data_IF_362053064897
#
_entry.id   IF_362053064897
#
_cell.length_a   1.000
_cell.length_b   1.000
_cell.length_c   1.000
_cell.angle_alpha   90.00
_cell.angle_beta   90.00
_cell.angle_gamma   90.00
#
_symmetry.space_group_name_H-M   'P 1'
#
loop_
_entity.id
_entity.type
_entity.pdbx_description
1 polymer ?
#
# COMPACT_ATOMS: atom_id res chain seq x y z
N UNK A 1 -16.35 -6.35 29.76
CA UNK A 1 -17.22 -6.82 29.01
C UNK A 1 -18.55 -7.39 29.35
N UNK A 2 -18.54 -7.80 30.77
CA UNK A 2 -19.99 -8.12 31.45
C UNK A 2 -21.17 -7.06 31.22
N UNK A 3 -20.52 -5.74 31.61
CA UNK A 3 -21.43 -4.53 31.73
C UNK A 3 -22.09 -4.51 30.15
N UNK A 4 -20.89 -4.69 29.14
CA UNK A 4 -21.39 -4.69 27.85
C UNK A 4 -22.22 -5.91 27.30
N UNK A 5 -21.80 -6.75 27.81
CA UNK A 5 -23.00 -8.18 27.50
C UNK A 5 -24.44 -7.55 28.25
N UNK A 6 -24.44 -7.55 29.44
CA UNK A 6 -26.18 -7.04 29.91
C UNK A 6 -26.30 -5.72 28.87
N UNK A 7 -25.49 -4.91 28.81
CA UNK A 7 -26.00 -3.83 28.10
C UNK A 7 -26.31 -3.82 26.83
N UNK A 8 -25.77 -4.58 25.75
CA UNK A 8 -25.97 -4.56 24.39
C UNK A 8 -26.61 -6.03 23.84
N UNK A 9 -26.40 -7.63 24.59
CA UNK A 9 -26.45 -8.33 24.12
C UNK A 9 -27.79 -8.49 24.63
N UNK A 10 -28.32 -8.51 25.83
CA UNK A 10 -29.34 -8.80 26.60
C UNK A 10 -30.67 -7.77 26.08
N UNK A 11 -30.11 -6.51 25.33
CA UNK A 11 -31.29 -5.55 24.95
C UNK A 11 -31.56 -5.96 23.89
N UNK A 12 -30.05 -6.46 22.94
CA UNK A 12 -30.77 -7.05 21.25
C UNK A 12 -31.16 -8.17 20.87
N UNK A 13 -30.95 -9.21 21.93
CA UNK A 13 -31.57 -10.62 21.23
C UNK A 13 -32.52 -10.71 22.41
N UNK A 14 -33.04 -10.02 23.64
CA UNK A 14 -33.78 -9.97 24.48
C UNK A 14 -33.03 -10.81 25.79
N UNK A 15 -33.71 -9.96 26.80
CA UNK A 15 -33.35 -10.79 28.71
C UNK A 15 -33.11 -12.43 28.10
N UNK A 16 -32.33 -12.86 28.87
CA UNK A 16 -31.75 -14.64 28.93
C UNK A 16 -31.82 -15.10 28.00
N UNK A 17 -31.75 -15.24 26.50
CA UNK A 17 -31.91 -15.45 25.58
C UNK A 17 -30.30 -15.76 24.78
N UNK A 18 -29.51 -15.58 25.08
CA UNK A 18 -28.22 -16.28 25.26
C UNK A 18 -27.69 -16.24 26.42
N UNK A 19 -26.74 -18.00 26.80
CA UNK A 19 -26.56 -18.32 28.46
C UNK A 19 -25.10 -17.38 29.00
N UNK A 20 -25.38 -16.40 29.69
CA UNK A 20 -24.39 -15.46 30.53
C UNK A 20 -23.77 -16.31 30.92
N UNK A 21 -24.10 -16.92 31.56
CA UNK A 21 -23.23 -18.20 32.87
C UNK A 21 -21.72 -18.85 31.69
N UNK A 22 -21.98 -18.85 30.22
CA UNK A 22 -21.03 -19.49 29.77
C UNK A 22 -20.42 -18.51 29.68
N UNK A 23 -20.16 -17.21 29.57
CA UNK A 23 -18.91 -16.46 29.03
C UNK A 23 -18.49 -16.39 30.37
N UNK A 24 -19.52 -15.93 31.52
CA UNK A 24 -18.61 -16.24 32.58
C UNK A 24 -17.52 -17.31 33.04
N UNK A 25 -18.03 -18.73 32.63
CA UNK A 25 -17.09 -19.85 32.32
C UNK A 25 -15.57 -19.91 31.81
N UNK A 26 -16.19 -19.34 30.66
CA UNK A 26 -14.86 -18.72 29.55
C UNK A 26 -14.33 -18.06 29.89
N UNK A 27 -14.70 -16.95 30.83
CA UNK A 27 -13.86 -15.96 31.64
C UNK A 27 -12.84 -16.96 32.34
N UNK A 28 -13.77 -17.57 33.48
CA UNK A 28 -13.05 -18.82 34.59
C UNK A 28 -11.86 -19.59 33.86
N UNK A 29 -12.14 -20.16 33.14
CA UNK A 29 -11.07 -20.99 32.31
C UNK A 29 -9.85 -20.39 32.15
N UNK A 30 -9.72 -19.29 31.70
CA UNK A 30 -8.47 -18.32 31.61
C UNK A 30 -7.89 -18.34 30.43
N UNK A 31 -8.40 -19.65 29.25
CA UNK A 31 -8.11 -18.89 28.48
C UNK A 31 -8.59 -19.59 27.16
N UNK A 32 -8.61 -19.27 25.66
CA UNK A 32 -9.49 -19.66 24.86
C UNK A 32 -9.03 -20.86 24.44
N UNK A 33 -10.41 -22.10 24.38
CA UNK A 33 -9.86 -23.60 24.18
C UNK A 33 -9.93 -23.74 22.50
N UNK A 34 -8.92 -23.10 22.06
CA UNK A 34 -9.11 -23.23 20.48
C UNK A 34 -8.16 -23.59 19.80
N UNK A 35 -7.68 -24.09 18.86
CA UNK A 35 -6.39 -24.77 18.25
C UNK A 35 -6.50 -23.80 16.65
N UNK A 36 -5.38 -23.49 16.15
CA UNK A 36 -6.08 -22.77 14.87
C UNK A 36 -4.57 -23.22 14.61
N UNK A 37 -4.90 -23.78 13.43
CA UNK A 37 -3.49 -24.48 11.85
C UNK A 37 -3.52 -23.27 10.89
N UNK A 38 -2.62 -22.98 10.78
CA UNK A 38 -2.47 -22.11 9.27
C UNK A 38 -1.56 -22.40 8.58
N UNK A 39 -1.59 -22.15 6.94
CA UNK A 39 -0.53 -22.22 6.34
C UNK A 39 0.21 -21.17 6.30
N UNK A 40 1.48 -20.95 6.14
CA UNK A 40 2.54 -20.61 6.07
C UNK A 40 2.60 -19.11 5.59
N UNK A 41 2.53 -17.77 6.10
CA UNK A 41 2.52 -16.27 5.78
C UNK A 41 3.30 -16.23 4.18
N UNK A 42 2.15 -15.80 3.50
CA UNK A 42 3.12 -15.55 2.18
C UNK A 42 2.82 -16.79 0.95
N UNK A 43 2.31 -18.04 1.51
CA UNK A 43 2.09 -18.98 0.69
C UNK A 43 1.30 -18.50 -0.13
N UNK A 44 1.56 -19.05 -1.40
CA UNK A 44 0.87 -19.24 -2.52
C UNK A 44 -0.36 -20.55 -3.05
N UNK A 45 -1.37 -20.12 -2.72
CA UNK A 45 -3.15 -21.78 -2.87
C UNK A 45 -3.35 -21.41 -3.57
N UNK A 46 -3.85 -22.60 -3.85
CA UNK A 46 -5.18 -22.55 -5.47
C UNK A 46 -6.26 -22.42 -4.27
N UNK A 47 -7.23 -21.83 -5.25
CA UNK A 47 -8.82 -21.47 -4.79
C UNK A 47 -9.63 -22.93 -3.98
N UNK A 48 -10.25 -22.62 -3.32
CA UNK A 48 -10.40 -24.01 -2.99
C UNK A 48 -9.72 -24.78 -1.44
N UNK A 49 -8.51 -24.30 -1.60
CA UNK A 49 -7.53 -24.95 -0.40
C UNK A 49 -8.17 -24.15 1.08
N UNK A 50 -8.45 -25.04 2.40
CA UNK A 50 -8.23 -24.08 3.26
C UNK A 50 -7.22 -23.35 3.88
N UNK A 51 -6.94 -22.08 4.18
CA UNK A 51 -5.49 -21.69 4.45
C UNK A 51 -5.46 -21.32 5.88
N UNK A 52 -6.73 -22.01 6.67
CA UNK A 52 -6.76 -21.42 7.75
C UNK A 52 -7.61 -22.47 8.03
N UNK A 53 -7.32 -23.15 9.60
CA UNK A 53 -8.43 -24.51 10.08
C UNK A 53 -8.52 -23.77 11.68
N UNK A 54 -9.40 -23.45 12.49
CA UNK A 54 -9.97 -23.34 13.37
C UNK A 54 -10.51 -24.67 14.24
N UNK A 55 -10.20 -25.04 15.42
CA UNK A 55 -11.51 -26.09 16.13
C UNK A 55 -11.03 -25.89 17.66
N UNK A 56 -12.58 -26.49 18.07
CA UNK A 56 -12.48 -25.99 19.29
C UNK A 56 -11.80 -27.15 20.22
N UNK A 57 -11.14 -27.32 21.43
CA UNK A 57 -10.49 -27.84 22.49
C UNK A 57 -11.23 -28.59 23.61
N UNK A 58 -12.28 -28.14 23.69
CA UNK A 58 -13.01 -28.33 24.74
C UNK A 58 -14.45 -28.69 24.45
N UNK A 59 -15.33 -29.41 25.00
CA UNK A 59 -16.52 -29.73 24.38
C UNK A 59 -17.46 -28.70 25.06
N UNK A 60 -17.23 -28.08 26.08
CA UNK A 60 -18.40 -27.52 26.48
C UNK A 60 -18.17 -26.19 25.97
N UNK A 61 -17.00 -25.51 25.21
CA UNK A 61 -16.97 -24.32 24.59
C UNK A 61 -16.73 -24.16 23.53
N UNK A 62 -17.74 -24.98 22.41
CA UNK A 62 -17.53 -25.17 21.44
C UNK A 62 -18.06 -23.96 20.51
N UNK A 63 -19.14 -23.19 21.10
CA UNK A 63 -19.67 -21.79 20.69
C UNK A 63 -18.83 -21.24 20.06
N UNK A 64 -17.81 -20.97 21.32
CA UNK A 64 -16.49 -20.13 20.92
C UNK A 64 -16.01 -20.19 19.06
N UNK A 65 -16.19 -21.05 18.96
CA UNK A 65 -15.66 -20.98 16.82
C UNK A 65 -16.35 -19.76 16.39
N UNK A 66 -17.64 -20.11 16.78
CA UNK A 66 -18.08 -19.10 15.35
C UNK A 66 -18.13 -17.39 15.87
N UNK A 67 -17.87 -17.18 16.58
CA UNK A 67 -17.59 -16.12 17.26
C UNK A 67 -16.31 -15.39 17.44
N UNK A 68 -15.67 -16.35 16.85
CA UNK A 68 -13.91 -16.00 16.45
C UNK A 68 -13.45 -16.12 15.14
N UNK A 69 -14.70 -16.75 14.13
CA UNK A 69 -14.95 -16.85 12.74
C UNK A 69 -14.55 -15.64 12.40
N UNK A 70 -15.86 -15.13 12.45
CA UNK A 70 -15.65 -13.85 12.41
C UNK A 70 -14.73 -12.68 12.35
N UNK A 71 -14.12 -12.76 13.61
CA UNK A 71 -12.94 -11.64 13.97
C UNK A 71 -11.87 -12.03 12.95
N UNK A 72 -12.02 -13.71 13.22
CA UNK A 72 -10.54 -14.39 12.01
C UNK A 72 -10.22 -13.86 10.64
N UNK A 73 -11.85 -14.10 10.25
CA UNK A 73 -11.79 -13.67 9.11
C UNK A 73 -11.75 -11.81 8.91
N UNK A 74 -12.55 -11.29 9.64
CA UNK A 74 -12.37 -9.97 9.47
C UNK A 74 -10.79 -9.59 9.33
N UNK A 75 -9.68 -9.92 10.29
CA UNK A 75 -7.79 -9.55 9.84
C UNK A 75 -7.51 -9.99 8.91
N UNK A 76 -7.85 -11.43 8.54
CA UNK A 76 -6.91 -11.93 7.72
C UNK A 76 -7.20 -12.12 6.34
N UNK A 77 -8.70 -11.81 5.60
CA UNK A 77 -9.58 -11.77 4.14
C UNK A 77 -8.59 -10.06 3.87
N UNK A 78 -8.81 -9.26 4.36
CA UNK A 78 -7.97 -8.06 3.49
C UNK A 78 -6.68 -7.96 3.19
N UNK A 79 -5.92 -8.40 3.99
CA UNK A 79 -4.34 -9.09 4.02
C UNK A 79 -4.01 -9.95 2.72
N UNK A 80 -4.97 -10.83 3.21
CA UNK A 80 -4.74 -11.77 1.59
C UNK A 80 -5.22 -11.45 0.41
N UNK A 81 -5.98 -10.59 0.39
CA UNK A 81 -6.73 -9.75 -0.88
C UNK A 81 -6.10 -8.96 -1.45
N UNK A 82 -5.05 -8.35 -0.30
CA UNK A 82 -4.13 -7.47 -0.94
C UNK A 82 -2.84 -7.84 -1.47
N UNK A 83 -2.13 -8.78 -0.82
CA UNK A 83 -0.84 -9.74 -0.99
C UNK A 83 -1.40 -10.55 -2.56
N UNK A 84 -2.74 -11.22 -2.44
CA UNK A 84 -2.71 -11.80 -3.77
C UNK A 84 -2.50 -10.91 -5.48
N UNK A 85 -3.23 -9.08 -5.14
CA UNK A 85 -3.30 -8.46 -6.17
C UNK A 85 -2.01 -8.36 -6.59
N UNK A 86 -1.39 -7.99 -5.12
CA UNK A 86 0.26 -8.04 -5.17
C UNK A 86 1.04 -9.33 -6.11
N UNK A 87 0.89 -9.80 -5.75
CA UNK A 87 1.42 -11.04 -6.56
C UNK A 87 1.03 -10.96 -7.95
N UNK A 88 -0.48 -10.80 -8.48
CA UNK A 88 -0.84 -11.05 -9.85
C UNK A 88 0.29 -9.57 -10.26
N UNK A 89 0.11 -8.52 -9.94
CA UNK A 89 1.42 -7.49 -10.30
C UNK A 89 2.37 -7.62 -10.50
N UNK A 90 2.92 -8.55 -9.83
CA UNK A 90 4.15 -8.97 -9.56
C UNK A 90 4.74 -9.85 -10.80
N UNK A 91 3.70 -10.72 -11.30
CA UNK A 91 4.10 -11.42 -12.17
C UNK A 91 4.09 -10.64 -13.56
N UNK A 92 3.21 -9.79 -14.02
CA UNK A 92 3.37 -8.91 -14.69
C UNK A 92 4.09 -8.11 -14.71
N UNK A 93 5.16 -7.80 -13.74
CA UNK A 93 6.06 -6.28 -13.89
C UNK A 93 7.28 -7.67 -14.16
N UNK A 94 7.43 -8.89 -13.48
CA UNK A 94 8.78 -9.57 -13.88
C UNK A 94 8.60 -9.97 -15.38
N UNK A 95 7.64 -10.23 -16.16
CA UNK A 95 7.25 -10.60 -17.55
C UNK A 95 7.80 -9.83 -18.45
N UNK A 96 8.06 -8.52 -17.99
CA UNK A 96 7.92 -7.26 -19.03
C UNK A 96 9.36 -6.51 -18.43
N UNK A 97 9.56 -6.56 -17.27
CA UNK A 97 10.99 -6.01 -16.63
C UNK A 97 12.27 -7.07 -17.68
N UNK A 98 11.84 -8.87 -17.44
CA UNK A 98 12.87 -9.83 -18.53
C UNK A 98 13.38 -9.35 -19.56
N UNK A 99 12.30 -8.56 -20.05
CA UNK A 99 12.27 -8.12 -21.76
C UNK A 99 12.61 -6.53 -22.15
N UNK A 100 12.22 -5.80 -21.58
CA UNK A 100 12.90 -4.21 -21.61
C UNK A 100 13.90 -4.15 -20.91
N UNK A 101 14.04 -4.33 -19.43
CA UNK A 101 14.70 -3.94 -18.42
C UNK A 101 15.47 -5.37 -17.55
N UNK A 102 15.95 -5.98 -18.73
CA UNK A 102 17.06 -7.00 -18.00
C UNK A 102 18.11 -6.85 -16.97
N UNK A 103 17.59 -7.32 -15.76
CA UNK A 103 19.11 -6.86 -14.85
C UNK A 103 17.82 -6.04 -14.15
N UNK A 104 17.48 -5.09 -13.92
CA UNK A 104 16.36 -4.69 -13.01
C UNK A 104 15.54 -5.30 -12.39
N UNK A 105 14.75 -5.04 -10.68
CA UNK A 105 14.67 -5.78 -9.57
C UNK A 105 13.00 -5.56 -10.33
N UNK A 106 12.38 -6.28 -10.49
CA UNK A 106 10.81 -6.07 -10.60
C UNK A 106 10.27 -6.11 -9.36
N UNK A 107 10.42 -5.79 -8.07
CA UNK A 107 10.37 -6.04 -6.65
C UNK A 107 9.80 -4.24 -6.44
N UNK A 108 10.63 -3.31 -7.54
CA UNK A 108 11.31 -1.86 -7.37
C UNK A 108 9.91 -1.21 -8.39
N UNK A 109 9.08 -2.06 -8.75
CA UNK A 109 8.24 -1.81 -10.13
C UNK A 109 6.66 -0.56 -9.95
N UNK A 110 6.76 -1.00 -8.50
CA UNK A 110 5.46 -0.76 -7.70
C UNK A 110 5.27 0.09 -6.66
N UNK A 111 4.51 1.09 -6.51
CA UNK A 111 4.62 1.32 -4.91
C UNK A 111 2.67 1.45 -4.49
N UNK A 112 2.87 1.08 -3.33
CA UNK A 112 1.38 1.03 -2.74
C UNK A 112 1.24 2.49 -2.32
N UNK A 113 0.08 3.31 -2.48
CA UNK A 113 -0.62 4.30 -2.09
C UNK A 113 -1.73 4.28 -2.15
N UNK A 114 -2.20 2.95 -1.64
CA UNK A 114 -3.60 3.02 -0.96
C UNK A 114 -4.20 2.94 0.21
N UNK A 115 -3.37 4.05 1.31
CA UNK A 115 -3.61 3.94 2.34
C UNK A 115 -4.94 5.19 2.65
N UNK A 116 -5.14 6.33 1.59
CA UNK A 116 -6.69 6.82 1.73
C UNK A 116 -7.46 6.01 1.05
N UNK A 117 -7.59 4.86 0.06
CA UNK A 117 -8.58 4.05 -0.17
C UNK A 117 -9.37 3.05 1.04
N UNK A 118 -8.78 2.61 2.76
CA UNK A 118 -8.84 2.20 2.91
C UNK A 118 -9.51 2.35 4.49
N UNK A 119 -10.22 1.39 5.00
CA UNK A 119 -11.48 1.66 6.00
C UNK A 119 -11.08 2.26 6.96
N UNK A 120 -9.69 2.13 7.70
CA UNK A 120 -9.13 2.73 9.25
C UNK A 120 -7.01 3.05 8.50
N UNK A 121 -7.35 2.92 9.97
CA UNK A 121 -5.07 3.26 9.63
C UNK A 121 -5.00 1.45 9.82
N UNK A 122 -5.18 0.76 10.86
CA UNK A 122 -5.00 -1.20 10.62
C UNK A 122 -5.37 -1.31 9.55
N UNK A 123 -6.38 -1.19 9.18
CA UNK A 123 -6.73 -2.00 7.97
C UNK A 123 -5.63 -1.57 6.91
N UNK A 124 -5.14 -0.31 6.26
CA UNK A 124 -4.11 0.52 5.55
C UNK A 124 -2.58 -0.21 5.84
N UNK A 125 -2.55 -0.17 7.07
CA UNK A 125 -1.40 -0.77 7.98
C UNK A 125 -1.08 -2.60 7.39
N UNK A 126 -2.07 -3.38 7.69
CA UNK A 126 -2.13 -4.36 7.79
C UNK A 126 -2.25 -5.09 6.11
N UNK A 127 -2.94 -4.52 5.03
CA UNK A 127 -2.89 -4.18 3.87
C UNK A 127 -1.87 -4.08 3.52
N UNK A 128 -0.79 -2.28 3.62
CA UNK A 128 0.61 -2.50 2.96
C UNK A 128 1.35 -2.94 2.90
N UNK A 129 1.55 -3.89 4.40
CA UNK A 129 2.32 -4.92 4.93
C UNK A 129 2.16 -5.82 4.17
N UNK A 130 0.95 -6.80 3.66
CA UNK A 130 0.84 -7.69 2.64
C UNK A 130 1.29 -7.61 1.35
N UNK A 131 1.35 -6.15 0.97
CA UNK A 131 1.84 -5.51 -0.29
C UNK A 131 3.53 -6.10 -0.39
N UNK A 132 3.95 -5.83 0.66
CA UNK A 132 5.63 -6.00 0.68
C UNK A 132 5.88 -7.21 0.60
N UNK A 133 5.26 -7.88 0.98
CA UNK A 133 5.50 -9.56 0.24
C UNK A 133 5.93 -9.60 -1.41
N UNK A 134 5.31 -8.84 -2.62
CA UNK A 134 5.54 -8.47 -3.81
C UNK A 134 6.05 -7.25 -4.41
N UNK A 135 6.39 -6.81 -3.91
CA UNK A 135 6.83 -5.18 -3.89
C UNK A 135 7.92 -4.29 -2.45
N UNK A 136 8.56 -3.72 -3.52
CA UNK A 136 9.16 -3.16 -2.07
C UNK A 136 9.23 -1.78 -1.78
N UNK A 137 7.88 -1.10 -2.47
CA UNK A 137 7.57 0.32 -1.84
C UNK A 137 6.28 0.46 -1.75
N UNK A 138 6.59 1.12 -0.56
CA UNK A 138 5.47 1.71 -0.07
C UNK A 138 5.02 3.58 0.18
N UNK A 139 4.44 3.71 0.42
CA UNK A 139 3.88 5.29 0.92
C UNK A 139 3.09 5.41 2.19
N UNK A 140 2.83 4.07 2.54
CA UNK A 140 1.66 3.35 3.94
C UNK A 140 3.02 3.62 5.26
N UNK A 141 3.69 4.24 5.73
CA UNK A 141 4.82 4.16 6.65
C UNK A 141 4.40 4.15 7.99
N UNK A 142 3.21 3.39 8.29
CA UNK A 142 2.72 2.59 9.46
C UNK A 142 2.67 1.19 9.00
N UNK A 143 2.74 0.93 8.23
CA UNK A 143 3.54 -0.72 7.56
C UNK A 143 4.78 -1.38 8.12
N UNK A 144 5.38 -0.13 8.19
CA UNK A 144 6.99 -0.95 8.81
C UNK A 144 7.24 -0.81 10.21
N UNK A 145 6.70 0.09 10.72
CA UNK A 145 6.77 -0.70 12.12
C UNK A 145 5.70 -1.93 12.87
N UNK A 146 4.88 -1.77 11.80
CA UNK A 146 4.30 -3.40 11.54
C UNK A 146 5.03 -4.26 11.45
N UNK A 147 5.30 -4.38 10.64
CA UNK A 147 6.42 -5.67 10.10
C UNK A 147 7.57 -5.34 11.00
N UNK A 148 7.88 -4.80 11.31
CA UNK A 148 8.94 -4.87 12.96
C UNK A 148 8.74 -5.19 13.72
N UNK A 149 7.70 -4.66 13.91
CA UNK A 149 6.67 -5.65 15.73
C UNK A 149 6.33 -6.84 15.39
N UNK A 150 5.71 -7.59 14.47
CA UNK A 150 5.18 -8.43 14.46
C UNK A 150 5.91 -9.72 13.55
N UNK A 151 7.12 -9.25 12.63
CA UNK A 151 7.74 -9.74 12.13
C UNK A 151 9.51 -9.73 12.15
N UNK A 152 9.52 -9.30 13.30
CA UNK A 152 10.62 -8.97 12.97
C UNK A 152 11.67 -8.57 11.95
N UNK A 153 11.21 -7.93 11.00
CA UNK A 153 11.66 -7.17 9.61
C UNK A 153 13.13 -6.65 9.43
N UNK A 154 12.75 -5.62 10.27
CA UNK A 154 14.06 -4.68 10.67
C UNK A 154 14.29 -3.95 9.40
N UNK A 155 13.02 -3.25 8.60
CA UNK A 155 12.84 -2.53 7.72
C UNK A 155 13.58 -1.60 7.27
N UNK A 156 13.84 -0.68 8.03
CA UNK A 156 15.25 0.21 8.41
C UNK A 156 16.23 -0.26 7.68
N UNK A 157 16.88 -0.90 8.17
CA UNK A 157 18.26 -1.83 7.95
C UNK A 157 18.25 -2.81 7.04
N UNK A 158 16.90 -3.76 6.22
CA UNK A 158 16.94 -4.63 5.31
C UNK A 158 16.06 -3.37 3.61
N UNK A 159 16.28 -2.01 4.59
CA UNK A 159 15.19 -1.44 3.34
C UNK A 159 14.41 -1.35 2.56
N UNK A 160 13.02 -2.35 3.47
CA UNK A 160 12.18 -2.83 3.43
C UNK A 160 10.71 -1.73 3.04
N UNK A 161 9.96 -1.71 2.28
CA UNK A 161 9.09 -0.22 2.14
C UNK A 161 9.78 0.91 1.56
N UNK A 162 10.83 1.05 0.56
CA UNK A 162 11.46 2.53 0.87
C UNK A 162 10.34 3.49 -0.14
N UNK A 163 10.41 4.10 0.22
CA UNK A 163 9.97 5.52 -0.63
C UNK A 163 10.52 6.19 -1.86
N UNK A 164 9.88 7.14 -2.15
CA UNK A 164 10.51 8.00 -3.07
C UNK A 164 10.19 9.22 -2.55
N UNK A 165 10.86 10.52 -2.87
CA UNK A 165 10.86 11.95 -2.36
C UNK A 165 10.03 12.23 -4.00
N UNK A 166 8.47 12.34 -3.60
CA UNK A 166 7.31 12.64 -4.44
C UNK A 166 6.54 14.26 -4.33
N UNK A 167 6.29 15.07 -5.26
CA UNK A 167 5.34 16.00 -4.97
C UNK A 167 3.78 15.56 -5.09
N UNK A 168 2.81 16.42 -4.63
CA UNK A 168 1.82 15.89 -4.71
C UNK A 168 0.54 17.76 -5.05
N UNK A 169 -0.30 17.23 -5.35
CA UNK A 169 -1.32 18.60 -6.39
C UNK A 169 -1.18 19.73 -5.67
N UNK A 170 -1.50 19.45 -3.88
CA UNK A 170 -1.39 20.65 -3.16
C UNK A 170 -0.14 21.31 -3.04
N UNK A 171 1.25 20.34 -3.38
CA UNK A 171 2.39 21.03 -2.86
C UNK A 171 2.76 22.01 -4.68
N UNK A 172 2.37 21.29 -6.05
CA UNK A 172 2.19 21.97 -7.09
C UNK A 172 1.40 23.52 -6.92
N UNK A 173 0.04 23.61 -6.25
CA UNK A 173 -0.59 24.46 -6.20
C UNK A 173 -0.02 25.46 -5.48
N UNK A 174 0.25 25.44 -4.21
CA UNK A 174 1.22 26.23 -3.17
C UNK A 174 2.28 26.40 -4.05
N UNK A 175 3.26 26.14 -4.34
CA UNK A 175 4.58 26.47 -5.39
C UNK A 175 4.26 27.25 -6.37
N UNK A 176 2.87 27.30 -6.98
CA UNK A 176 2.63 28.50 -8.12
C UNK A 176 2.33 29.35 -7.60
N UNK A 177 1.54 29.62 -6.61
CA UNK A 177 0.84 30.54 -5.97
C UNK A 177 2.43 31.44 -5.35
N UNK A 178 3.02 31.04 -4.88
CA UNK A 178 4.46 31.40 -4.55
C UNK A 178 5.80 31.50 -5.71
N UNK A 179 5.66 31.27 -6.48
CA UNK A 179 6.32 31.27 -7.82
C UNK A 179 5.89 31.90 -8.87
N UNK A 180 4.28 32.24 -9.37
CA UNK A 180 3.61 32.82 -10.25
C UNK A 180 3.36 32.22 -11.28
N UNK A 181 4.40 31.17 -11.58
CA UNK A 181 4.31 30.08 -12.89
C UNK A 181 4.89 28.60 -12.74
N UNK A 182 4.75 27.42 -13.65
CA UNK A 182 5.30 26.61 -13.25
C UNK A 182 6.67 26.13 -13.52
N UNK A 183 6.89 26.97 -14.64
CA UNK A 183 8.71 27.12 -15.28
C UNK A 183 9.48 27.45 -13.90
N UNK A 184 9.34 28.18 -13.66
CA UNK A 184 9.89 29.17 -12.32
C UNK A 184 10.06 27.79 -11.22
N UNK A 185 9.06 27.12 -10.55
CA UNK A 185 8.95 26.25 -9.90
C UNK A 185 9.40 25.55 -10.13
N UNK A 186 9.31 24.96 -11.09
CA UNK A 186 10.14 23.24 -11.73
C UNK A 186 11.98 23.20 -11.77
N UNK A 187 12.23 24.65 -11.96
CA UNK A 187 13.57 25.09 -12.11
C UNK A 187 14.01 24.79 -10.38
N UNK A 188 13.35 25.72 -9.96
CA UNK A 188 13.77 26.25 -8.02
C UNK A 188 13.72 24.72 -7.46
N UNK A 189 12.74 23.93 -7.70
CA UNK A 189 12.84 22.26 -7.70
C UNK A 189 14.08 21.52 -7.77
N UNK A 190 14.72 21.79 -9.11
CA UNK A 190 15.62 21.00 -9.53
C UNK A 190 17.03 21.77 -8.99
N UNK A 191 16.95 22.83 -8.85
CA UNK A 191 18.19 23.83 -8.72
C UNK A 191 18.43 23.85 -7.24
N UNK A 192 17.46 24.18 -6.29
CA UNK A 192 18.09 24.64 -5.02
C UNK A 192 17.08 23.44 -3.93
N UNK A 193 15.91 22.84 -4.14
CA UNK A 193 15.01 22.34 -3.45
C UNK A 193 16.03 20.99 -3.32
N UNK A 194 15.47 20.03 -4.55
CA UNK A 194 16.44 19.03 -4.75
C UNK A 194 17.50 18.85 -5.65
N UNK A 195 18.59 19.33 -5.51
CA UNK A 195 20.15 19.47 -6.44
C UNK A 195 20.36 18.07 -6.75
N UNK A 196 20.31 17.15 -5.65
CA UNK A 196 21.41 16.32 -5.79
C UNK A 196 20.44 15.04 -5.71
N UNK A 197 18.82 14.72 -5.86
CA UNK A 197 18.21 13.63 -4.97
C UNK A 197 17.20 13.31 -6.63
N UNK A 198 16.81 12.42 -6.80
CA UNK A 198 15.60 12.16 -7.36
C UNK A 198 14.25 12.38 -7.15
N UNK A 199 13.67 12.38 -7.92
CA UNK A 199 12.11 12.87 -6.99
C UNK A 199 10.83 12.74 -8.33
N UNK A 200 9.56 12.36 -8.20
CA UNK A 200 8.67 12.72 -8.85
C UNK A 200 7.94 13.88 -8.29
N UNK A 201 7.76 14.13 -9.72
CA UNK A 201 6.74 15.42 -9.92
C UNK A 201 5.29 15.13 -10.28
N UNK A 202 4.02 15.23 -9.70
CA UNK A 202 2.56 14.91 -10.54
C UNK A 202 2.54 16.25 -11.43
N UNK A 203 2.40 15.68 -12.55
CA UNK A 203 2.16 16.75 -13.66
C UNK A 203 1.41 17.43 -13.96
N UNK A 204 -0.29 16.42 -13.67
CA UNK A 204 -1.44 17.32 -14.07
C UNK A 204 -2.53 18.04 -13.13
N UNK A 205 -1.55 18.61 -12.59
CA UNK A 205 -2.35 19.51 -11.65
C UNK A 205 -3.04 20.50 -11.78
N UNK A 206 -2.62 21.09 -13.09
CA UNK A 206 -3.21 22.15 -14.22
C UNK A 206 -3.49 21.42 -15.52
N UNK A 207 -2.89 21.46 -16.52
CA UNK A 207 -2.58 20.99 -17.71
C UNK A 207 -1.41 20.33 -18.11
N UNK A 208 -1.56 18.57 -18.15
CA UNK A 208 -1.13 17.35 -18.55
C UNK A 208 0.10 17.91 -19.74
N UNK A 209 -0.39 18.30 -20.41
CA UNK A 209 0.26 18.44 -22.33
C UNK A 209 0.73 19.50 -22.25
N UNK A 210 0.45 20.83 -21.28
CA UNK A 210 1.32 21.68 -21.63
C UNK A 210 2.39 21.89 -20.62
N UNK A 211 2.15 20.86 -19.25
CA UNK A 211 3.33 20.52 -18.74
C UNK A 211 4.56 19.79 -19.59
N UNK A 212 3.88 18.64 -19.83
CA UNK A 212 4.96 17.93 -20.96
C UNK A 212 5.89 18.54 -22.04
N UNK A 213 4.55 19.30 -22.68
CA UNK A 213 5.07 19.63 -24.18
C UNK A 213 6.16 20.98 -24.21
N UNK A 214 5.35 21.97 -23.33
CA UNK A 214 5.99 23.49 -22.78
C UNK A 214 6.63 23.99 -21.69
N UNK A 215 6.43 22.99 -20.72
CA UNK A 215 7.10 23.26 -19.32
C UNK A 215 8.18 22.61 -19.34
N UNK A 216 8.34 21.62 -18.86
CA UNK A 216 9.37 20.42 -19.53
C UNK A 216 10.56 20.12 -20.29
N UNK A 217 10.44 20.79 -21.69
CA UNK A 217 11.38 21.32 -22.86
C UNK A 217 12.33 22.93 -22.58
N UNK A 218 11.14 23.72 -21.44
CA UNK A 218 11.91 25.14 -20.99
C UNK A 218 12.86 25.26 -20.15
N UNK A 219 12.80 23.30 -19.39
CA UNK A 219 13.48 23.32 -17.85
C UNK A 219 14.60 22.56 -18.64
N UNK A 220 14.79 22.40 -19.97
CA UNK A 220 15.56 21.23 -20.19
C UNK A 220 17.16 21.43 -20.26
N UNK A 221 17.75 22.46 -19.80
CA UNK A 221 18.97 22.72 -19.43
C UNK A 221 19.48 22.60 -17.86
N UNK A 222 18.09 23.02 -16.98
CA UNK A 222 18.54 22.54 -15.80
C UNK A 222 18.04 21.19 -15.47
N UNK A 223 17.51 20.56 -16.06
CA UNK A 223 17.08 19.05 -16.28
C UNK A 223 18.30 18.33 -16.32
N UNK A 224 18.78 18.81 -17.65
CA UNK A 224 20.19 17.92 -17.72
C UNK A 224 21.33 17.99 -17.07
N UNK A 225 21.47 19.31 -16.37
CA UNK A 225 22.49 19.64 -14.90
C UNK A 225 21.94 19.06 -14.17
N UNK A 226 20.72 18.86 -13.53
CA UNK A 226 20.54 17.81 -12.71
C UNK A 226 21.45 16.64 -12.10
N UNK A 227 21.86 16.46 -10.60
CA UNK A 227 22.31 15.28 -10.19
C UNK A 227 21.27 14.23 -9.68
N UNK A 228 20.48 13.89 -9.95
CA UNK A 228 19.34 12.83 -10.33
C UNK A 228 18.82 12.68 -11.25
N UNK A 229 17.44 12.19 -11.50
CA UNK A 229 16.26 12.00 -11.91
C UNK A 229 15.11 12.86 -11.70
N UNK A 230 14.16 13.17 -12.76
CA UNK A 230 13.29 14.02 -12.48
C UNK A 230 12.40 12.69 -13.41
N UNK A 231 11.16 12.06 -12.36
CA UNK A 231 10.28 11.31 -12.57
C UNK A 231 8.60 12.28 -12.88
N UNK A 232 8.20 12.33 -13.83
CA UNK A 232 6.77 12.98 -14.89
C UNK A 232 5.65 11.93 -14.67
N UNK A 233 5.15 12.04 -13.39
CA UNK A 233 4.06 11.17 -12.61
C UNK A 233 2.51 11.76 -13.20
N UNK A 234 2.04 11.40 -14.41
CA UNK A 234 0.80 11.46 -14.51
C UNK A 234 -0.14 10.62 -13.50
N UNK A 235 -1.00 11.36 -12.91
CA UNK A 235 -2.19 10.90 -12.06
C UNK A 235 -3.75 11.17 -12.29
N UNK A 236 -4.15 11.32 -13.92
CA UNK A 236 -5.36 11.08 -14.60
C UNK A 236 -4.97 10.77 -16.06
N UNK A 237 -6.39 10.66 -16.71
CA UNK A 237 -7.02 10.31 -17.79
C UNK A 237 -6.53 8.43 -18.17
N UNK A 238 -6.54 8.55 -19.06
CA UNK A 238 -6.09 7.68 -20.15
C UNK A 238 -4.30 6.87 -19.99
N UNK A 239 -3.95 6.31 -19.20
CA UNK A 239 -2.75 5.74 -18.88
C UNK A 239 -1.67 5.48 -19.83
N UNK A 240 -2.61 4.29 -20.67
CA UNK A 240 -1.53 3.80 -21.91
C UNK A 240 -1.08 4.99 -22.76
N UNK A 241 -2.48 5.58 -23.06
CA UNK A 241 -2.66 6.56 -23.97
C UNK A 241 -1.14 7.82 -23.37
N UNK A 242 -1.55 8.12 -22.09
CA UNK A 242 -0.39 8.95 -21.71
C UNK A 242 0.44 8.70 -21.67
N UNK A 243 0.80 7.72 -21.08
CA UNK A 243 2.20 6.79 -20.84
C UNK A 243 2.87 6.79 -22.08
N UNK A 244 2.23 6.29 -23.41
CA UNK A 244 2.98 6.00 -24.40
C UNK A 244 3.55 7.73 -25.01
N UNK A 245 1.95 8.79 -25.19
CA UNK A 245 2.52 10.20 -25.27
C UNK A 245 3.49 11.26 -24.81
N UNK A 246 3.89 10.85 -23.64
CA UNK A 246 4.67 11.18 -22.55
C UNK A 246 5.99 10.65 -22.81
N UNK A 247 6.57 9.39 -22.90
CA UNK A 247 7.71 8.50 -23.80
C UNK A 247 7.84 8.89 -25.03
N UNK A 248 7.20 9.06 -25.68
CA UNK A 248 7.43 9.74 -27.04
C UNK A 248 8.19 11.25 -27.20
N UNK A 249 7.10 11.89 -26.51
CA UNK A 249 7.51 13.78 -26.56
C UNK A 249 8.90 13.55 -25.73
N UNK A 250 9.02 12.84 -24.45
CA UNK A 250 10.12 13.55 -24.29
C UNK A 250 11.71 12.77 -24.42
N UNK A 251 11.23 11.64 -25.62
CA UNK A 251 12.41 10.99 -26.61
C UNK A 251 13.02 12.31 -27.60
N UNK A 252 11.60 12.99 -28.10
CA UNK A 252 11.65 14.06 -28.96
C UNK A 252 12.49 15.18 -28.26
N UNK A 253 12.67 16.08 -27.36
CA UNK A 253 12.85 16.65 -26.44
C UNK A 253 14.15 16.26 -26.18
N UNK A 254 14.55 15.34 -25.44
CA UNK A 254 15.78 14.82 -24.75
C UNK A 254 16.84 13.84 -25.61
N UNK A 255 16.36 13.21 -26.41
CA UNK A 255 16.58 12.40 -27.53
C UNK A 255 16.61 10.55 -26.75
N UNK A 256 16.86 9.71 -27.31
CA UNK A 256 17.14 7.92 -26.84
C UNK A 256 18.59 7.99 -26.20
N UNK A 257 18.85 7.31 -25.11
CA UNK A 257 19.78 6.34 -25.04
C UNK A 257 19.88 5.14 -25.11
#
# INVERSE_FOLDING_TARGET
VMYEYDHYIDAHLGLGNVARDRIIELHNLGYLPVEIRAMPEGSVVNMGIPIVEMRNTHPRFAWVIQWLECLLQTEVWPMCAYATVGWEYHKVADKFYSKTAPGADPYMAMADFGFRGMSCLEDATRCSASWLLSFNKTSTIPALPYLDYYYNAECAEHKIGIGAVSTEHSVMAANYAIDGDEITFVKRMLTEIYPNTSFSMVSDTYDYWNMVNNIIPACKDEILAHNGKLLIRPDSGDMVAISIGTIQKLWDVFGGT
#
